data_IF_196878930962
#
_entry.id   IF_196878930962
#
_cell.length_a   1.000
_cell.length_b   1.000
_cell.length_c   1.000
_cell.angle_alpha   90.00
_cell.angle_beta   90.00
_cell.angle_gamma   90.00
#
_symmetry.space_group_name_H-M   'P 1'
#
loop_
_entity.id
_entity.type
_entity.pdbx_description
1 polymer ?
#
# COMPACT_ATOMS: atom_id res chain seq x y z
N UNK A 1 40.67 10.31 5.31
CA UNK A 1 40.09 9.56 5.81
C UNK A 1 39.61 8.67 5.39
N UNK A 2 38.27 9.23 4.85
CA UNK A 2 37.26 8.14 4.41
C UNK A 2 37.60 7.19 2.85
N UNK A 3 38.51 7.00 2.61
CA UNK A 3 39.34 6.22 1.58
C UNK A 3 40.35 4.68 2.19
N UNK A 4 40.19 5.04 3.88
CA UNK A 4 40.47 3.58 4.81
C UNK A 4 39.56 3.21 4.50
N UNK A 5 38.37 3.46 4.46
CA UNK A 5 36.80 2.59 4.93
C UNK A 5 36.86 1.42 3.38
N UNK A 6 37.01 0.24 3.74
CA UNK A 6 36.89 -1.03 2.23
C UNK A 6 35.46 -1.18 2.11
N UNK A 7 35.36 -2.07 1.31
CA UNK A 7 33.79 -2.13 0.99
C UNK A 7 32.88 -2.54 1.76
N UNK A 8 32.04 -2.25 1.69
CA UNK A 8 30.41 -2.58 2.31
C UNK A 8 30.38 -3.58 2.34
N UNK A 9 29.04 -4.29 3.58
CA UNK A 9 28.98 -5.64 3.09
C UNK A 9 28.70 -7.05 2.39
N UNK A 10 28.32 -6.33 1.56
CA UNK A 10 28.04 -7.09 0.06
C UNK A 10 29.11 -7.47 -1.21
N UNK A 11 29.91 -5.78 -0.71
CA UNK A 11 31.05 -6.01 -1.44
C UNK A 11 32.18 -6.52 -1.04
N UNK A 12 32.12 -6.96 0.53
CA UNK A 12 33.40 -7.01 1.48
C UNK A 12 33.79 -8.73 0.40
N UNK A 13 34.81 -9.21 1.44
CA UNK A 13 35.44 -10.65 1.37
C UNK A 13 34.50 -11.04 2.22
N UNK A 14 35.14 -12.82 1.59
CA UNK A 14 34.11 -14.01 2.26
C UNK A 14 34.35 -14.12 3.93
N UNK A 15 36.00 -13.46 4.20
CA UNK A 15 36.09 -13.60 5.92
C UNK A 15 35.89 -12.25 6.76
N UNK A 16 35.14 -11.51 6.36
CA UNK A 16 34.68 -10.66 6.65
C UNK A 16 33.15 -10.69 7.56
N UNK A 17 32.56 -12.19 6.99
CA UNK A 17 31.56 -12.98 7.82
C UNK A 17 30.31 -11.80 7.68
N UNK A 18 30.40 -11.39 6.65
CA UNK A 18 28.47 -10.37 6.82
C UNK A 18 29.09 -8.96 7.28
N UNK A 19 30.17 -8.68 7.83
CA UNK A 19 30.79 -7.30 8.11
C UNK A 19 31.12 -6.37 7.04
N UNK A 20 30.76 -5.49 6.84
CA UNK A 20 32.03 -4.53 5.90
C UNK A 20 32.25 -3.64 6.51
N UNK A 21 32.38 -2.16 5.96
CA UNK A 21 33.69 -0.96 5.87
C UNK A 21 34.30 -1.12 6.98
N UNK A 22 35.33 -1.92 6.52
CA UNK A 22 36.88 -2.15 7.10
C UNK A 22 37.60 -1.47 7.24
N UNK A 23 37.67 -0.59 8.30
CA UNK A 23 38.49 0.38 8.11
C UNK A 23 40.04 0.43 8.58
N UNK A 24 40.86 0.69 7.79
CA UNK A 24 42.66 0.77 7.86
C UNK A 24 43.07 1.82 8.62
N UNK A 25 42.21 3.03 9.09
CA UNK A 25 42.74 4.24 9.54
C UNK A 25 43.15 3.69 11.33
N UNK A 26 44.35 3.95 11.64
CA UNK A 26 44.85 3.52 12.64
C UNK A 26 44.01 1.97 13.54
N UNK A 27 43.13 2.34 14.81
CA UNK A 27 42.94 1.10 15.47
C UNK A 27 42.03 0.41 14.37
N UNK A 28 41.03 0.94 13.30
CA UNK A 28 40.11 0.88 12.55
C UNK A 28 38.58 0.68 13.29
N UNK A 29 38.68 1.54 14.91
CA UNK A 29 37.63 1.44 15.80
C UNK A 29 37.55 2.23 16.76
N UNK A 30 36.95 2.80 17.56
CA UNK A 30 36.92 3.31 19.09
C UNK A 30 37.39 4.50 18.10
N UNK A 31 38.65 5.59 19.07
CA UNK A 31 38.66 6.35 18.81
C UNK A 31 38.91 7.03 17.40
N UNK A 32 39.34 5.91 16.50
CA UNK A 32 39.44 5.92 14.99
C UNK A 32 38.48 5.65 14.01
N UNK A 33 37.50 5.32 14.52
CA UNK A 33 36.36 4.66 13.86
C UNK A 33 35.51 5.74 12.94
N UNK A 34 35.49 5.22 11.25
CA UNK A 34 34.81 6.13 10.14
C UNK A 34 33.63 5.90 10.20
N UNK A 35 32.88 6.33 9.63
CA UNK A 35 31.25 6.17 9.45
C UNK A 35 30.46 6.79 8.55
N UNK A 36 30.43 8.59 8.95
CA UNK A 36 29.90 9.32 7.68
C UNK A 36 30.63 10.21 7.37
N UNK A 37 32.03 9.97 7.98
CA UNK A 37 33.20 10.97 8.04
C UNK A 37 32.85 12.33 8.62
N UNK A 38 32.03 12.61 8.93
CA UNK A 38 31.34 13.47 10.04
C UNK A 38 32.32 13.52 11.28
N UNK A 39 32.40 14.22 11.94
CA UNK A 39 33.70 13.97 13.21
C UNK A 39 32.82 15.40 14.40
N UNK A 40 32.47 14.54 15.49
CA UNK A 40 31.95 15.52 16.87
C UNK A 40 30.71 14.82 17.21
N UNK A 41 30.43 15.35 18.43
CA UNK A 41 29.04 15.20 18.75
C UNK A 41 28.07 16.66 19.31
N UNK A 42 27.20 16.36 19.18
CA UNK A 42 26.03 17.65 19.18
C UNK A 42 26.07 18.17 20.95
N UNK A 43 26.06 17.34 22.01
CA UNK A 43 25.91 17.44 23.28
C UNK A 43 26.79 17.73 24.71
N UNK A 44 26.97 18.46 25.36
CA UNK A 44 27.79 17.95 26.69
C UNK A 44 27.45 16.80 27.18
N UNK A 45 26.57 15.89 27.48
CA UNK A 45 25.93 14.68 28.00
C UNK A 45 25.41 13.83 26.87
N UNK A 46 26.22 13.53 25.79
CA UNK A 46 25.96 12.09 24.13
C UNK A 46 25.15 10.89 24.82
N UNK A 47 25.26 10.64 26.40
CA UNK A 47 24.41 9.28 26.54
C UNK A 47 23.18 9.79 27.46
N UNK A 48 22.68 10.75 28.14
CA UNK A 48 22.08 11.35 29.01
C UNK A 48 20.78 12.06 28.01
N UNK A 49 19.25 11.47 28.22
CA UNK A 49 18.21 12.42 27.60
C UNK A 49 17.95 13.52 28.57
N UNK A 50 18.16 15.09 27.65
CA UNK A 50 18.10 16.01 28.18
C UNK A 50 17.95 17.32 27.13
N UNK A 51 17.87 18.66 27.06
CA UNK A 51 17.87 18.94 25.52
C UNK A 51 18.36 20.17 25.53
N UNK A 52 19.71 19.69 25.65
CA UNK A 52 20.66 20.25 25.78
C UNK A 52 21.07 20.45 23.99
N UNK A 53 20.87 19.74 23.33
CA UNK A 53 20.78 19.71 22.04
C UNK A 53 20.41 21.21 21.14
N UNK A 54 18.91 21.57 21.91
CA UNK A 54 18.46 22.89 21.51
C UNK A 54 19.39 24.33 22.14
N UNK A 55 19.61 23.81 23.56
CA UNK A 55 19.80 24.72 23.69
C UNK A 55 21.65 25.12 23.28
N UNK A 56 22.37 24.22 23.28
CA UNK A 56 23.48 24.40 22.03
C UNK A 56 23.40 25.28 20.83
N UNK A 57 22.39 24.60 19.88
CA UNK A 57 21.76 25.06 18.59
C UNK A 57 21.71 26.78 18.25
N UNK A 58 20.65 27.02 19.54
CA UNK A 58 20.55 28.07 19.66
C UNK A 58 21.46 29.31 20.11
N UNK A 59 21.96 29.08 21.39
CA UNK A 59 23.56 29.39 22.37
C UNK A 59 24.28 30.33 21.04
N UNK A 60 24.63 29.46 20.47
CA UNK A 60 26.00 29.83 19.58
C UNK A 60 25.37 30.10 18.04
N UNK A 61 26.49 31.18 17.41
CA UNK A 61 26.08 31.17 15.85
C UNK A 61 27.60 30.33 15.26
N UNK A 62 27.20 29.87 14.21
CA UNK A 62 28.19 28.37 13.69
C UNK A 62 28.57 28.94 12.49
N UNK A 63 30.41 28.48 12.28
CA UNK A 63 30.95 28.28 11.18
C UNK A 63 31.27 27.19 10.38
N UNK A 64 31.05 26.98 9.23
CA UNK A 64 31.46 26.23 8.33
C UNK A 64 32.45 25.68 8.58
N UNK A 65 32.76 24.56 8.38
CA UNK A 65 34.39 23.81 8.70
C UNK A 65 34.21 22.37 8.12
N UNK A 66 35.44 21.87 7.70
CA UNK A 66 36.10 20.54 7.51
C UNK A 66 36.07 19.55 8.34
N UNK A 67 35.67 18.59 8.58
CA UNK A 67 35.80 17.46 9.12
C UNK A 67 37.27 16.80 9.36
N UNK A 68 37.97 15.99 10.04
CA UNK A 68 39.36 15.16 9.26
C UNK A 68 39.04 14.39 8.21
N UNK A 69 37.37 14.01 7.89
CA UNK A 69 37.82 13.13 7.07
C UNK A 69 37.57 14.02 5.37
N UNK A 70 37.19 15.14 5.80
CA UNK A 70 36.62 16.64 4.82
C UNK A 70 35.38 16.57 4.44
N UNK A 71 34.29 16.34 5.37
CA UNK A 71 33.33 16.39 5.00
C UNK A 71 32.66 18.17 5.51
N UNK A 72 31.56 18.72 5.45
CA UNK A 72 31.09 19.52 5.53
C UNK A 72 30.57 19.68 7.43
N UNK A 73 30.85 20.57 7.71
CA UNK A 73 30.13 20.41 9.56
C UNK A 73 30.28 21.86 9.83
N UNK A 74 29.39 21.93 10.67
CA UNK A 74 29.27 23.56 11.34
C UNK A 74 30.09 23.42 13.06
N UNK A 75 30.77 24.29 13.42
CA UNK A 75 31.30 24.45 14.54
C UNK A 75 30.86 26.06 15.43
N UNK A 76 30.73 25.78 16.66
CA UNK A 76 30.87 26.85 17.71
C UNK A 76 31.35 28.47 16.94
N UNK A 77 31.35 29.43 16.46
CA UNK A 77 32.31 30.62 16.25
C UNK A 77 32.73 31.04 18.06
N UNK A 78 31.75 30.82 18.92
CA UNK A 78 32.68 30.90 20.00
C UNK A 78 33.67 29.98 20.81
N UNK A 79 34.87 30.61 21.13
CA UNK A 79 35.53 30.02 21.66
C UNK A 79 35.41 29.10 23.03
N UNK A 80 34.59 29.33 23.17
CA UNK A 80 34.24 29.41 25.01
C UNK A 80 33.82 28.20 24.85
N UNK A 81 33.46 27.66 23.59
CA UNK A 81 32.50 26.37 23.35
C UNK A 81 33.54 25.43 23.00
N UNK A 82 34.82 25.47 22.66
CA UNK A 82 35.65 24.37 22.82
C UNK A 82 36.07 23.15 23.69
N UNK A 83 35.78 23.12 24.88
CA UNK A 83 35.79 22.19 25.74
C UNK A 83 34.29 21.98 26.24
N UNK A 84 33.48 22.23 26.20
CA UNK A 84 31.82 21.59 26.53
C UNK A 84 31.53 20.43 26.24
N UNK A 85 31.91 19.47 25.37
CA UNK A 85 31.83 18.09 24.99
C UNK A 85 32.84 16.90 25.17
N UNK A 86 32.66 15.76 26.22
CA UNK A 86 33.60 15.06 26.53
C UNK A 86 33.65 14.13 25.46
N UNK A 87 35.06 13.69 25.11
CA UNK A 87 35.64 12.78 24.51
C UNK A 87 34.93 11.45 24.41
N UNK A 88 34.32 10.95 23.47
CA UNK A 88 33.64 9.24 23.48
C UNK A 88 34.93 8.18 24.19
N UNK A 89 36.33 8.86 24.62
CA UNK A 89 37.06 7.25 24.54
C UNK A 89 37.88 7.52 25.65
N UNK A 90 38.43 9.03 25.46
CA UNK A 90 39.43 9.47 26.25
C UNK A 90 39.18 10.49 27.43
N UNK A 91 38.65 10.23 28.66
CA UNK A 91 38.13 10.90 29.68
C UNK A 91 38.63 12.61 30.32
N UNK A 92 40.68 12.60 29.38
CA UNK A 92 41.02 13.75 29.67
C UNK A 92 41.01 14.59 29.03
N UNK A 93 40.27 14.95 27.97
CA UNK A 93 39.97 15.23 26.43
C UNK A 93 38.74 15.94 26.35
N UNK A 94 38.12 16.54 25.74
CA UNK A 94 37.12 17.52 25.37
C UNK A 94 37.14 18.39 24.52
N UNK A 95 35.70 18.19 23.08
CA UNK A 95 35.93 18.90 22.32
C UNK A 95 34.71 20.13 22.48
N UNK A 96 34.60 20.61 20.92
CA UNK A 96 33.78 21.75 20.55
C UNK A 96 32.20 20.50 20.50
N UNK A 97 31.38 21.15 20.48
CA UNK A 97 30.21 20.49 20.09
C UNK A 97 29.94 20.72 18.53
N UNK A 98 29.53 19.87 17.78
CA UNK A 98 29.49 20.35 16.06
C UNK A 98 27.72 20.07 15.92
N UNK A 99 27.62 20.91 14.89
CA UNK A 99 26.49 20.34 13.66
C UNK A 99 26.51 20.13 12.69
N UNK A 100 25.30 19.32 12.30
CA UNK A 100 25.24 19.47 10.52
C UNK A 100 24.35 20.32 10.11
N UNK A 101 24.90 20.34 8.44
CA UNK A 101 23.71 21.28 7.90
C UNK A 101 22.27 21.11 7.72
N UNK A 102 21.62 19.86 8.36
CA UNK A 102 20.46 19.22 8.37
C UNK A 102 20.35 20.08 9.88
N UNK A 103 20.95 20.04 10.99
CA UNK A 103 20.77 20.30 12.22
C UNK A 103 20.44 21.79 12.22
N UNK A 104 21.70 22.38 11.70
CA UNK A 104 21.37 23.84 11.05
C UNK A 104 20.19 24.55 10.58
N UNK A 105 19.33 23.69 9.97
CA UNK A 105 18.16 23.81 9.02
C UNK A 105 16.84 23.67 10.13
N UNK A 106 16.81 23.20 10.95
CA UNK A 106 15.76 23.24 12.18
C UNK A 106 16.20 24.84 12.92
N UNK A 107 16.59 25.96 13.30
CA UNK A 107 16.90 26.61 13.99
C UNK A 107 17.03 27.93 12.32
N UNK A 108 17.07 27.51 11.32
CA UNK A 108 17.08 28.65 9.65
C UNK A 108 16.40 28.43 9.06
N UNK A 109 15.33 27.40 9.12
CA UNK A 109 13.75 27.26 8.29
C UNK A 109 13.08 28.00 8.80
N UNK A 110 12.77 28.88 8.47
CA UNK A 110 11.38 29.64 9.13
C UNK A 110 10.01 29.00 9.83
N UNK A 111 10.06 27.38 9.20
CA UNK A 111 8.66 26.55 10.36
C UNK A 111 9.41 25.81 11.13
N UNK A 112 10.54 25.36 10.75
CA UNK A 112 11.17 24.66 11.98
C UNK A 112 12.07 25.51 13.19
N UNK A 113 12.38 26.66 12.14
CA UNK A 113 12.69 27.42 14.06
C UNK A 113 11.65 27.75 14.75
N UNK A 114 10.49 27.82 14.35
CA UNK A 114 9.48 28.10 15.63
C UNK A 114 9.08 27.02 16.22
N UNK A 115 9.06 25.80 15.73
CA UNK A 115 8.74 24.86 16.42
C UNK A 115 10.20 23.95 17.51
N UNK A 116 11.19 24.19 16.93
CA UNK A 116 12.44 24.24 17.54
C UNK A 116 12.34 25.40 18.52
N UNK A 117 12.22 26.32 18.26
CA UNK A 117 12.11 27.13 19.85
C UNK A 117 11.49 27.08 20.45
N UNK A 118 9.70 26.86 20.16
CA UNK A 118 8.74 26.21 21.24
C UNK A 118 9.63 25.03 22.57
N UNK A 119 10.17 23.82 21.27
CA UNK A 119 11.00 22.62 21.93
C UNK A 119 12.06 23.20 22.92
N UNK A 120 12.96 24.30 22.30
CA UNK A 120 13.78 24.47 23.88
C UNK A 120 13.00 25.22 24.80
N UNK A 121 12.13 26.32 24.80
CA UNK A 121 11.28 26.96 25.96
C UNK A 121 10.27 26.07 26.38
N UNK A 122 10.02 24.52 26.10
CA UNK A 122 9.17 23.69 26.43
C UNK A 122 9.81 22.39 26.38
N UNK A 123 10.78 21.57 27.06
CA UNK A 123 11.57 20.21 26.82
C UNK A 123 9.85 19.10 27.45
N UNK A 124 9.27 19.41 27.56
CA UNK A 124 8.32 18.13 27.77
C UNK A 124 7.05 18.42 26.96
N UNK A 125 7.33 19.31 25.91
CA UNK A 125 6.63 18.98 24.78
C UNK A 125 7.39 18.51 23.84
N UNK A 126 8.85 18.91 23.96
CA UNK A 126 9.57 17.85 23.28
C UNK A 126 9.57 16.21 23.39
N UNK A 127 9.61 16.09 25.09
CA UNK A 127 10.01 14.94 24.89
C UNK A 127 8.68 14.36 24.36
N UNK A 128 7.40 14.62 24.57
CA UNK A 128 6.10 13.96 24.05
C UNK A 128 6.50 13.64 22.91
N UNK A 129 6.56 15.02 21.98
CA UNK A 129 6.10 15.18 20.27
C UNK A 129 7.35 13.76 19.73
N UNK A 130 8.80 13.84 20.54
CA UNK A 130 9.73 13.06 20.15
C UNK A 130 8.92 11.57 20.29
N UNK A 131 9.04 11.34 21.90
CA UNK A 131 8.09 9.79 22.01
C UNK A 131 6.82 9.78 20.97
N UNK A 132 6.04 9.82 20.65
CA UNK A 132 4.75 9.94 19.64
C UNK A 132 5.86 9.64 18.32
N UNK A 133 6.59 10.69 18.29
CA UNK A 133 7.63 10.55 16.66
C UNK A 133 8.08 9.28 15.97
N UNK A 134 8.88 8.47 17.62
CA UNK A 134 9.31 7.87 17.62
C UNK A 134 8.82 6.54 17.65
N UNK A 135 7.36 6.43 18.27
CA UNK A 135 6.80 5.14 18.43
C UNK A 135 6.13 5.20 16.91
N UNK A 136 5.53 6.11 16.10
CA UNK A 136 4.98 6.19 14.82
C UNK A 136 6.45 5.69 14.02
N UNK A 137 7.17 6.17 13.78
CA UNK A 137 8.63 6.34 13.02
C UNK A 137 8.85 4.41 13.23
N UNK A 138 9.07 3.47 14.35
CA UNK A 138 9.12 2.31 14.23
C UNK A 138 7.33 1.72 13.90
N UNK A 139 6.74 1.65 14.15
CA UNK A 139 5.56 1.36 13.84
C UNK A 139 4.43 1.84 12.66
N UNK A 140 5.17 2.32 11.80
CA UNK A 140 4.37 3.23 11.08
C UNK A 140 4.20 1.81 9.54
N UNK A 141 4.67 0.74 9.51
CA UNK A 141 4.67 0.12 8.63
C UNK A 141 4.00 -1.64 9.04
N UNK A 142 3.96 -1.20 10.33
CA UNK A 142 3.23 -2.44 11.08
C UNK A 142 1.25 -2.60 10.91
N UNK A 143 0.85 -2.04 9.97
CA UNK A 143 -0.88 -1.89 9.80
C UNK A 143 -1.39 -1.70 10.96
N UNK A 144 -2.87 -2.10 10.90
CA UNK A 144 -3.58 -1.80 11.68
C UNK A 144 -3.19 -2.73 13.66
N UNK A 145 -3.87 -1.59 14.09
CA UNK A 145 -3.39 -2.11 15.31
C UNK A 145 -4.00 -3.89 16.15
N UNK A 146 -4.73 -4.62 15.14
CA UNK A 146 -4.72 -5.73 15.90
C UNK A 146 -3.61 -6.67 15.51
N UNK A 147 -2.34 -6.12 14.55
CA UNK A 147 -1.14 -6.91 14.25
C UNK A 147 -0.52 -6.50 15.65
N UNK A 148 -0.54 -5.33 16.51
CA UNK A 148 0.42 -5.73 17.92
C UNK A 148 0.22 -6.44 18.27
N UNK A 149 1.49 -6.69 19.33
CA UNK A 149 1.40 -8.21 20.08
C UNK A 149 2.30 -7.21 21.18
N UNK A 150 1.94 -8.13 22.60
CA UNK A 150 2.61 -7.91 23.83
C UNK A 150 2.23 -6.72 24.57
N UNK A 151 2.81 -6.86 25.92
CA UNK A 151 1.98 -6.37 27.24
C UNK A 151 2.37 -4.65 26.88
N UNK A 152 3.44 -4.17 26.26
CA UNK A 152 3.38 -2.65 25.70
C UNK A 152 3.20 -1.84 24.98
N UNK A 153 1.81 -2.47 23.97
CA UNK A 153 1.15 -1.89 23.31
C UNK A 153 0.38 -0.93 24.16
N UNK A 154 0.63 0.62 23.73
CA UNK A 154 0.17 1.68 23.95
C UNK A 154 -1.85 1.42 23.43
N UNK A 155 -2.17 2.10 24.44
CA UNK A 155 -3.89 1.80 24.89
C UNK A 155 -4.29 2.71 23.84
N UNK A 156 -4.02 4.06 23.56
CA UNK A 156 -4.09 4.95 23.00
C UNK A 156 -4.33 4.42 21.16
N UNK A 157 -5.20 4.22 20.71
CA UNK A 157 -5.35 4.30 18.51
C UNK A 157 -5.05 5.75 18.62
N UNK A 158 -4.33 5.68 17.49
CA UNK A 158 -3.47 6.99 16.73
C UNK A 158 -4.23 6.47 15.40
N UNK A 159 -4.33 8.49 15.01
CA UNK A 159 -5.26 8.49 13.81
C UNK A 159 -4.61 7.60 12.52
N UNK A 160 -3.01 7.45 12.74
CA UNK A 160 -2.11 7.66 11.46
C UNK A 160 -1.71 6.16 11.50
N UNK A 161 -2.65 5.03 12.28
CA UNK A 161 -3.02 3.59 11.99
C UNK A 161 -4.31 3.11 11.96
N UNK A 162 -5.06 3.98 10.90
CA UNK A 162 -6.09 4.27 10.13
C UNK A 162 -7.28 3.13 11.09
N UNK A 163 -7.49 3.34 12.20
CA UNK A 163 -8.09 2.85 13.29
C UNK A 163 -9.18 2.22 12.27
N UNK A 164 -9.96 1.04 12.84
CA UNK A 164 -11.11 0.75 13.17
C UNK A 164 -12.24 0.27 13.56
N UNK A 165 -12.83 0.42 14.26
CA UNK A 165 -13.89 0.39 15.63
C UNK A 165 -13.89 -1.55 15.31
N UNK A 166 -13.91 -1.63 17.13
CA UNK A 166 -14.55 -3.08 17.15
C UNK A 166 -15.66 -3.53 17.21
N UNK A 167 -15.84 -4.54 16.84
CA UNK A 167 -17.05 -5.56 16.78
C UNK A 167 -18.10 -5.56 18.15
N UNK A 168 -19.41 -4.89 18.40
CA UNK A 168 -19.54 -4.38 19.68
C UNK A 168 -21.14 -5.20 19.41
N UNK A 169 -21.02 -6.47 18.09
CA UNK A 169 -22.91 -6.72 18.22
C UNK A 169 -22.53 -8.40 17.68
N UNK A 170 -23.71 -8.98 17.71
CA UNK A 170 -23.62 -10.47 17.17
C UNK A 170 -23.35 -10.16 15.10
N UNK A 171 -22.32 -10.91 14.60
CA UNK A 171 -22.32 -11.28 13.50
C UNK A 171 -23.43 -11.91 12.64
N UNK A 172 -23.86 -11.51 11.48
CA UNK A 172 -24.25 -12.65 10.74
C UNK A 172 -24.36 -14.14 10.38
N UNK A 173 -25.03 -14.92 10.39
CA UNK A 173 -24.75 -16.04 10.12
C UNK A 173 -24.64 -17.06 8.37
N UNK A 174 -24.53 -18.17 8.38
CA UNK A 174 -24.94 -18.69 7.23
C UNK A 174 -26.03 -18.33 6.19
N UNK A 175 -27.29 -18.54 7.02
CA UNK A 175 -28.63 -18.43 6.54
C UNK A 175 -28.85 -16.62 6.28
N UNK A 176 -28.17 -15.47 7.31
CA UNK A 176 -28.26 -13.88 6.55
C UNK A 176 -27.14 -13.92 5.97
N UNK A 177 -26.01 -14.34 5.65
CA UNK A 177 -25.27 -14.20 4.01
C UNK A 177 -26.05 -14.67 2.96
N UNK A 178 -26.52 -15.82 2.87
CA UNK A 178 -27.53 -16.21 1.70
C UNK A 178 -28.84 -15.18 1.26
N UNK A 179 -29.31 -14.84 2.24
CA UNK A 179 -29.89 -13.97 2.25
C UNK A 179 -30.10 -12.82 1.58
N UNK A 180 -28.88 -12.04 2.33
CA UNK A 180 -28.46 -11.04 1.91
C UNK A 180 -27.70 -10.91 0.34
N UNK A 181 -27.52 -11.78 -0.23
CA UNK A 181 -26.82 -12.35 -1.48
C UNK A 181 -27.94 -12.20 -2.27
N UNK A 182 -29.18 -12.72 -1.73
CA UNK A 182 -30.16 -13.01 -2.52
C UNK A 182 -30.71 -11.17 -2.93
N UNK A 183 -31.12 -10.65 -1.96
CA UNK A 183 -31.60 -9.08 -1.60
C UNK A 183 -30.84 -8.61 -2.56
N UNK A 184 -29.18 -8.40 -2.66
CA UNK A 184 -28.05 -7.64 -3.42
C UNK A 184 -28.13 -8.18 -4.64
N UNK A 185 -28.12 -9.04 -4.75
CA UNK A 185 -28.83 -9.76 -6.60
C UNK A 185 -30.07 -8.94 -7.05
N UNK A 186 -31.22 -9.74 -6.27
CA UNK A 186 -32.47 -8.71 -6.65
C UNK A 186 -32.72 -7.10 -6.54
N UNK A 187 -31.50 -6.50 -6.72
CA UNK A 187 -31.40 -4.70 -6.27
C UNK A 187 -31.61 -4.79 -7.80
N UNK A 188 -30.98 -4.85 -8.87
CA UNK A 188 -31.15 -4.32 -9.75
C UNK A 188 -29.45 -3.63 -10.42
N UNK A 189 -28.67 -3.89 -9.58
CA UNK A 189 -26.96 -3.83 -9.12
C UNK A 189 -26.57 -4.89 -10.10
N UNK A 190 -25.93 -4.58 -11.24
CA UNK A 190 -25.31 -5.42 -12.07
C UNK A 190 -23.53 -5.86 -11.49
N UNK A 191 -23.26 -7.10 -11.98
CA UNK A 191 -22.02 -8.06 -11.73
C UNK A 191 -21.07 -7.21 -11.94
N UNK A 192 -20.79 -6.32 -12.97
CA UNK A 192 -20.08 -5.40 -13.36
C UNK A 192 -19.78 -3.71 -11.79
N UNK A 193 -20.65 -3.54 -11.58
CA UNK A 193 -20.90 -2.64 -10.58
C UNK A 193 -20.82 -3.29 -9.22
N UNK A 194 -20.75 -4.63 -8.68
CA UNK A 194 -20.80 -5.45 -7.74
C UNK A 194 -19.14 -5.31 -7.45
N UNK A 195 -19.04 -6.15 -8.35
CA UNK A 195 -17.80 -6.70 -8.77
C UNK A 195 -16.46 -5.28 -8.62
N UNK A 196 -16.63 -4.52 -9.58
CA UNK A 196 -15.65 -2.80 -9.20
C UNK A 196 -15.70 -2.84 -8.13
N UNK A 197 -16.84 -2.26 -7.13
CA UNK A 197 -17.06 -1.83 -6.12
C UNK A 197 -16.42 -2.35 -5.28
N UNK A 198 -16.62 -4.02 -4.66
CA UNK A 198 -16.03 -4.76 -3.94
C UNK A 198 -13.86 -4.46 -4.37
N UNK A 199 -13.73 -4.73 -5.48
CA UNK A 199 -12.43 -4.29 -6.15
C UNK A 199 -11.80 -3.10 -5.57
N UNK A 200 -12.67 -1.78 -6.08
CA UNK A 200 -12.32 -0.76 -5.28
C UNK A 200 -11.99 -0.55 -4.03
N UNK A 201 -12.82 -1.50 -3.20
CA UNK A 201 -12.32 -1.52 -1.36
C UNK A 201 -11.31 -2.02 -1.19
N UNK A 202 -11.03 -3.34 -1.56
CA UNK A 202 -10.31 -4.20 -1.26
C UNK A 202 -8.79 -3.90 -1.58
N UNK A 203 -8.64 -3.54 -3.24
CA UNK A 203 -7.82 -3.45 -3.42
C UNK A 203 -6.70 -2.09 -3.22
N UNK A 204 -7.30 -1.37 -2.33
CA UNK A 204 -6.35 -0.46 -1.76
C UNK A 204 -5.13 -0.62 -0.91
N UNK A 205 -5.52 -2.13 -0.48
CA UNK A 205 -4.18 -2.59 0.59
C UNK A 205 -2.66 -2.48 -0.65
N UNK A 206 -1.77 -2.41 0.45
CA UNK A 206 -0.99 -3.10 0.08
C UNK A 206 0.40 -3.55 1.22
N UNK A 207 0.71 -4.90 0.55
CA UNK A 207 1.58 -5.75 2.05
C UNK A 207 3.09 -4.95 2.33
N UNK A 208 3.46 -4.04 1.58
CA UNK A 208 4.32 -3.02 1.94
C UNK A 208 4.23 -2.83 3.59
N UNK A 209 3.18 -1.83 3.76
CA UNK A 209 2.90 -1.18 5.31
C UNK A 209 1.92 -1.74 5.71
N UNK A 210 1.17 -2.72 5.18
CA UNK A 210 -0.43 -3.46 5.62
C UNK A 210 -1.42 -2.49 5.70
N UNK A 211 -1.21 -1.16 4.91
CA UNK A 211 -2.28 0.20 4.99
C UNK A 211 -3.54 -0.43 3.87
N UNK A 212 -4.72 0.04 3.61
CA UNK A 212 -5.76 -0.31 2.93
C UNK A 212 -6.80 -1.35 3.39
N UNK A 213 -7.42 -1.74 2.24
CA UNK A 213 -8.25 -2.72 2.08
C UNK A 213 -9.48 -2.28 2.76
N UNK A 214 -10.80 -3.26 2.70
CA UNK A 214 -12.07 -3.45 2.39
C UNK A 214 -12.55 -2.93 4.05
N UNK A 215 -12.05 -3.48 4.89
CA UNK A 215 -12.18 -2.80 6.35
C UNK A 215 -12.14 -1.57 6.61
N UNK A 216 -12.71 -1.11 7.45
CA UNK A 216 -13.77 0.39 7.40
C UNK A 216 -14.59 1.01 6.59
N UNK A 217 -14.70 0.43 5.55
CA UNK A 217 -15.89 0.73 3.95
C UNK A 217 -15.10 2.22 4.10
N UNK A 218 -14.08 2.69 3.93
CA UNK A 218 -13.46 4.18 3.80
C UNK A 218 -13.56 4.29 2.11
N UNK A 219 -13.86 3.60 1.76
CA UNK A 219 -14.54 3.80 -0.38
C UNK A 219 -15.52 4.79 -0.15
N UNK A 220 -16.17 4.87 1.11
CA UNK A 220 -17.47 5.25 1.02
C UNK A 220 -16.97 6.90 2.12
N UNK A 221 -15.94 7.09 2.19
CA UNK A 221 -15.33 8.37 2.74
C UNK A 221 -14.38 9.11 1.87
N UNK A 222 -14.04 10.68 2.27
CA UNK A 222 -13.22 11.19 1.63
C UNK A 222 -11.98 10.46 2.13
N UNK A 223 -10.35 10.08 1.50
CA UNK A 223 -10.80 10.79 -0.27
C UNK A 223 -11.44 9.61 -0.78
N UNK A 224 -11.23 8.65 -0.82
CA UNK A 224 -11.46 7.23 -1.95
C UNK A 224 -13.26 7.52 -2.42
N UNK A 225 -14.19 8.25 -1.78
CA UNK A 225 -15.06 7.83 -2.63
C UNK A 225 -15.06 9.24 -3.87
N UNK A 226 -14.07 10.23 -3.84
CA UNK A 226 -13.98 10.86 -4.78
C UNK A 226 -12.79 10.38 -5.77
N UNK A 227 -11.91 9.32 -5.60
CA UNK A 227 -11.01 8.84 -6.74
C UNK A 227 -11.28 8.63 -8.01
N UNK A 228 -10.98 9.49 -8.78
CA UNK A 228 -11.69 8.74 -10.54
C UNK A 228 -11.78 7.65 -10.52
N UNK A 229 -10.46 6.46 -10.01
CA UNK A 229 -10.39 5.18 -10.45
C UNK A 229 -11.91 4.59 -9.98
N UNK A 230 -11.75 4.70 -8.97
CA UNK A 230 -13.63 4.52 -8.18
C UNK A 230 -15.08 4.55 -9.14
N UNK A 231 -14.77 5.64 -10.35
CA UNK A 231 -15.68 6.13 -10.52
C UNK A 231 -17.27 6.68 -9.28
N UNK A 232 -16.94 8.28 -9.11
CA UNK A 232 -17.45 8.55 -7.83
C UNK A 232 -18.97 8.35 -8.23
N UNK A 233 -19.29 8.77 -9.21
CA UNK A 233 -20.81 8.51 -10.18
C UNK A 233 -21.18 6.87 -9.80
N UNK A 234 -20.74 6.06 -10.43
CA UNK A 234 -21.32 4.95 -9.98
C UNK A 234 -21.04 4.49 -8.67
N UNK A 235 -20.20 4.67 -8.13
CA UNK A 235 -19.87 4.50 -6.71
C UNK A 235 -20.92 4.68 -6.05
N UNK A 236 -20.72 5.87 -5.66
CA UNK A 236 -22.65 6.05 -5.32
C UNK A 236 -24.01 5.98 -4.92
N UNK A 237 -23.96 5.49 -6.40
CA UNK A 237 -25.43 4.36 -6.74
C UNK A 237 -25.52 3.31 -6.07
N UNK A 238 -24.52 2.59 -5.99
CA UNK A 238 -24.18 1.16 -5.26
C UNK A 238 -23.77 1.26 -4.02
N UNK A 239 -23.34 2.36 -3.53
CA UNK A 239 -23.22 2.31 -1.67
C UNK A 239 -24.66 2.64 -1.47
N UNK A 240 -25.11 3.44 -1.85
CA UNK A 240 -26.49 3.67 -1.76
C UNK A 240 -27.70 2.77 -1.29
N UNK A 241 -27.82 2.10 -2.67
CA UNK A 241 -28.37 0.72 -3.26
C UNK A 241 -27.97 -0.23 -1.29
N UNK A 242 -26.87 -0.40 -1.40
CA UNK A 242 -25.99 -1.45 -0.25
C UNK A 242 -26.48 -0.76 1.31
N UNK A 243 -26.30 0.70 1.68
CA UNK A 243 -26.32 1.54 2.40
C UNK A 243 -28.53 1.35 2.75
N UNK A 244 -29.15 0.79 1.69
CA UNK A 244 -30.76 0.64 1.85
C UNK A 244 -31.14 -0.75 2.40
N UNK A 245 -30.26 -1.89 1.90
CA UNK A 245 -30.45 -3.25 2.11
C UNK A 245 -29.59 -2.98 3.80
N UNK A 246 -28.77 -2.75 3.79
CA UNK A 246 -28.38 -2.49 5.57
C UNK A 246 -29.18 -2.41 6.31
N UNK A 247 -30.11 -0.79 5.79
CA UNK A 247 -30.89 -0.32 6.82
C UNK A 247 -32.00 -1.07 6.86
N UNK A 248 -32.59 -2.14 6.61
CA UNK A 248 -33.54 -2.62 6.44
C UNK A 248 -32.94 -4.00 6.93
N UNK A 249 -32.17 -4.80 6.85
CA UNK A 249 -31.62 -5.73 7.03
C UNK A 249 -31.19 -5.71 8.71
N UNK A 250 -30.63 -4.57 9.45
CA UNK A 250 -30.30 -4.15 10.64
C UNK A 250 -31.39 -3.90 11.24
N UNK A 251 -32.45 -3.53 10.76
CA UNK A 251 -33.58 -2.83 11.30
C UNK A 251 -35.17 -3.82 11.42
N UNK A 252 -34.53 -4.86 11.06
CA UNK A 252 -35.78 -5.83 10.88
C UNK A 252 -34.59 -7.30 11.93
N UNK A 253 -33.81 -7.23 12.95
CA UNK A 253 -33.56 -7.95 13.50
C UNK A 253 -33.75 -7.81 14.70
N UNK A 254 -34.50 -8.51 15.64
CA UNK A 254 -34.90 -8.57 16.74
C UNK A 254 -33.78 -8.87 18.27
N UNK A 255 -32.64 -8.62 17.54
CA UNK A 255 -31.37 -8.97 18.81
C UNK A 255 -30.22 -7.38 17.99
N UNK A 256 -29.61 -7.65 19.05
CA UNK A 256 -28.42 -7.04 18.35
C UNK A 256 -27.49 -6.78 17.05
N UNK A 257 -27.73 -8.20 16.70
CA UNK A 257 -27.55 -9.01 15.27
C UNK A 257 -27.19 -7.54 14.10
N UNK A 258 -26.37 -7.61 13.63
CA UNK A 258 -25.81 -6.53 12.15
C UNK A 258 -25.16 -6.72 10.99
N UNK A 259 -25.23 -6.17 10.25
CA UNK A 259 -24.14 -5.89 9.05
C UNK A 259 -23.76 -4.97 9.03
N UNK A 260 -22.12 -4.64 9.16
CA UNK A 260 -21.25 -3.78 8.42
C UNK A 260 -21.97 -3.31 6.90
N UNK A 261 -21.24 -2.24 6.65
CA UNK A 261 -21.08 -1.94 5.20
C UNK A 261 -19.85 -2.56 4.78
N UNK A 262 -19.30 -2.23 5.46
CA UNK A 262 -17.39 -2.99 4.83
C UNK A 262 -17.93 -4.43 4.39
N UNK A 263 -18.57 -5.22 5.41
CA UNK A 263 -19.19 -6.63 5.30
C UNK A 263 -20.14 -6.56 3.73
N UNK A 264 -21.06 -5.90 3.84
CA UNK A 264 -21.58 -6.05 2.66
C UNK A 264 -21.40 -5.44 1.18
N UNK A 265 -20.47 -4.31 1.21
CA UNK A 265 -19.41 -4.16 0.01
C UNK A 265 -18.84 -5.81 -0.69
N UNK A 266 -17.81 -6.24 0.68
CA UNK A 266 -17.37 -7.97 0.23
C UNK A 266 -18.50 -8.77 0.18
N UNK A 267 -19.44 -8.54 0.67
CA UNK A 267 -20.23 -9.73 0.16
C UNK A 267 -21.14 -9.46 -1.35
N UNK A 268 -21.43 -8.64 -1.43
CA UNK A 268 -22.33 -7.64 -3.16
C UNK A 268 -20.93 -8.10 -4.33
N UNK A 269 -19.84 -8.20 -3.25
CA UNK A 269 -18.57 -8.77 -4.79
C UNK A 269 -19.09 -10.19 -4.69
N UNK A 270 -18.99 -11.23 -3.24
CA UNK A 270 -18.89 -12.20 -3.77
C UNK A 270 -20.30 -12.91 -4.36
N UNK A 271 -21.11 -12.42 -4.04
CA UNK A 271 -22.51 -12.54 -4.82
C UNK A 271 -22.73 -12.47 -6.36
N UNK A 272 -21.69 -11.20 -6.84
CA UNK A 272 -21.97 -10.84 -8.17
C UNK A 272 -21.12 -11.93 -8.61
N UNK A 273 -19.55 -12.28 -8.22
CA UNK A 273 -18.63 -13.68 -8.50
C UNK A 273 -19.51 -14.68 -8.77
N UNK A 274 -20.16 -15.14 -7.58
CA UNK A 274 -21.08 -16.40 -7.93
C UNK A 274 -21.90 -16.49 -8.79
N UNK A 275 -22.59 -15.24 -9.16
CA UNK A 275 -23.77 -15.16 -10.49
C UNK A 275 -23.22 -15.32 -11.42
N UNK A 276 -22.00 -14.71 -11.98
CA UNK A 276 -21.12 -15.04 -12.85
C UNK A 276 -20.46 -16.22 -13.37
N UNK A 277 -19.89 -16.95 -12.13
CA UNK A 277 -20.12 -18.05 -12.53
C UNK A 277 -20.79 -19.05 -12.90
N UNK A 278 -22.28 -18.90 -12.31
CA UNK A 278 -23.63 -19.52 -12.76
C UNK A 278 -24.18 -19.17 -14.16
N UNK A 279 -23.58 -18.31 -14.17
CA UNK A 279 -23.99 -17.56 -15.73
C UNK A 279 -23.35 -18.38 -16.69
N UNK A 280 -21.92 -18.74 -16.58
CA UNK A 280 -21.03 -19.73 -17.22
C UNK A 280 -21.30 -21.55 -17.04
N UNK A 281 -22.62 -21.86 -16.23
CA UNK A 281 -22.49 -23.05 -16.05
C UNK A 281 -22.17 -23.51 -14.93
N UNK A 282 -21.01 -22.75 -14.11
CA UNK A 282 -20.63 -23.05 -12.66
C UNK A 282 -20.94 -23.15 -11.39
N UNK A 283 -21.77 -23.89 -10.56
CA UNK A 283 -22.11 -23.53 -9.26
C UNK A 283 -21.26 -23.29 -8.86
N UNK A 284 -20.65 -22.33 -7.54
CA UNK A 284 -19.72 -22.45 -6.87
C UNK A 284 -19.80 -20.99 -6.16
N UNK A 285 -19.13 -21.50 -4.64
CA UNK A 285 -19.48 -20.68 -3.65
C UNK A 285 -18.24 -19.98 -3.44
N UNK A 286 -18.09 -18.69 -3.33
CA UNK A 286 -17.05 -17.49 -2.99
C UNK A 286 -17.03 -17.57 -1.46
N UNK A 287 -15.84 -17.89 -0.92
CA UNK A 287 -16.18 -17.82 0.68
C UNK A 287 -16.21 -16.35 1.25
N UNK A 288 -16.46 -15.92 2.40
CA UNK A 288 -17.07 -14.99 3.00
C UNK A 288 -16.81 -14.79 4.62
N UNK A 289 -16.33 -14.35 5.27
CA UNK A 289 -15.85 -13.96 6.33
C UNK A 289 -16.55 -12.74 6.77
N UNK A 290 -17.62 -12.43 7.72
CA UNK A 290 -18.20 -11.42 8.50
C UNK A 290 -16.39 -10.79 9.58
N UNK A 291 -17.18 -9.41 9.59
CA UNK A 291 -16.20 -8.78 11.07
C UNK A 291 -15.79 -7.58 10.83
N UNK A 292 -15.65 -7.27 9.71
CA UNK A 292 -15.45 -6.14 8.72
C UNK A 292 -16.32 -4.72 10.00
N UNK A 293 -15.44 -3.70 10.21
CA UNK A 293 -16.53 -2.61 10.47
C UNK A 293 -16.43 -1.79 10.26
N UNK A 294 -17.27 -0.26 10.65
CA UNK A 294 -17.30 0.90 9.66
C UNK A 294 -16.54 1.99 10.38
N UNK A 295 -15.62 2.51 10.04
CA UNK A 295 -14.72 3.77 10.24
C UNK A 295 -15.81 4.73 9.83
N UNK A 296 -15.24 6.02 10.86
CA UNK A 296 -15.81 7.17 10.82
C UNK A 296 -14.88 7.90 10.06
N UNK A 297 -15.29 9.23 9.35
CA UNK A 297 -14.52 10.15 8.70
C UNK A 297 -13.34 11.09 9.87
N UNK A 298 -13.68 11.07 11.09
CA UNK A 298 -13.13 11.65 12.12
C UNK A 298 -11.80 10.18 12.52
N UNK A 299 -12.19 8.98 12.49
CA UNK A 299 -11.01 8.15 12.31
C UNK A 299 -9.86 7.97 10.65
N UNK A 300 -9.99 8.92 9.86
CA UNK A 300 -9.26 8.68 8.39
C UNK A 300 -8.87 9.75 8.14
N UNK A 301 -7.35 9.65 8.78
CA UNK A 301 -6.85 11.19 7.48
C UNK A 301 -7.17 11.63 5.90
N UNK A 302 -7.13 12.09 5.67
CA UNK A 302 -7.34 12.06 4.46
C UNK A 302 -6.21 11.98 3.67
N UNK A 303 -4.75 13.11 4.07
CA UNK A 303 -3.86 13.44 3.48
C UNK A 303 -2.82 12.28 3.72
N UNK A 304 -3.11 11.11 4.66
CA UNK A 304 -2.24 9.87 4.59
C UNK A 304 -2.94 9.34 4.24
N UNK A 305 -4.47 9.09 3.19
CA UNK A 305 -4.73 8.01 2.47
C UNK A 305 -4.44 8.37 0.97
N UNK A 306 -3.95 9.83 0.92
CA UNK A 306 -3.72 9.85 -0.62
C UNK A 306 -2.73 9.57 -1.50
N UNK A 307 -1.70 8.97 -0.54
CA UNK A 307 -0.80 7.76 -0.94
C UNK A 307 -1.16 6.34 -1.22
N UNK A 308 -2.39 6.06 -1.19
CA UNK A 308 -3.08 5.17 -1.12
C UNK A 308 -4.10 4.81 -2.43
N UNK A 309 -4.15 6.46 -3.35
CA UNK A 309 -4.97 6.03 -4.55
C UNK A 309 -4.18 5.60 -5.91
N UNK A 310 -4.39 4.62 -6.33
CA UNK A 310 -4.33 3.84 -7.75
C UNK A 310 -4.20 4.91 -8.32
N UNK A 311 -3.15 5.52 -8.97
CA UNK A 311 -2.71 6.37 -10.12
C UNK A 311 -2.54 5.03 -11.30
N UNK A 312 -2.62 4.04 -11.37
CA UNK A 312 -3.17 2.96 -12.27
C UNK A 312 -3.64 1.67 -11.45
N UNK A 313 -4.22 1.24 -12.03
CA UNK A 313 -4.67 -0.18 -11.94
C UNK A 313 -5.30 -1.33 -13.02
N UNK A 314 -4.09 -1.67 -13.13
CA UNK A 314 -4.10 -2.87 -14.69
C UNK A 314 -5.29 -4.00 -14.19
N UNK A 315 -5.54 -4.32 -13.30
CA UNK A 315 -7.04 -4.86 -13.20
C UNK A 315 -8.12 -4.27 -13.21
N UNK A 316 -8.46 -3.18 -13.54
CA UNK A 316 -9.39 -2.38 -13.79
C UNK A 316 -9.14 -1.54 -15.05
N UNK A 317 -7.99 -2.18 -16.05
CA UNK A 317 -7.06 -1.22 -17.25
C UNK A 317 -7.65 0.32 -16.91
N UNK A 318 -7.22 0.95 -15.75
CA UNK A 318 -7.01 2.18 -15.39
C UNK A 318 -5.61 2.79 -15.71
N UNK A 319 -5.43 3.98 -16.65
CA UNK A 319 -3.66 4.70 -16.31
C UNK A 319 -4.45 6.30 -16.18
N UNK A 320 -4.10 7.15 -14.73
CA UNK A 320 -4.58 7.85 -14.92
C UNK A 320 -3.55 9.13 -15.83
N UNK A 321 -4.54 10.25 -15.91
CA UNK A 321 -3.43 11.13 -16.94
C UNK A 321 -2.43 11.83 -16.76
N UNK A 322 -1.10 11.40 -17.64
CA UNK A 322 0.27 11.88 -17.43
C UNK A 322 1.03 11.12 -16.33
N UNK A 323 0.84 9.46 -16.40
CA UNK A 323 1.47 8.14 -16.30
C UNK A 323 2.43 8.24 -17.14
N UNK A 324 3.68 8.22 -16.58
CA UNK A 324 5.49 7.98 -17.84
C UNK A 324 5.44 6.67 -17.64
N UNK A 325 5.46 5.93 -16.50
CA UNK A 325 6.37 4.60 -16.20
C UNK A 325 5.23 3.68 -17.15
N UNK A 326 5.95 2.47 -17.55
CA UNK A 326 4.77 1.35 -18.51
C UNK A 326 3.88 0.42 -17.66
N UNK A 327 3.01 1.10 -18.43
CA UNK A 327 1.54 0.25 -17.70
C UNK A 327 1.55 -1.45 -17.15
N UNK A 328 2.80 -1.80 -17.85
CA UNK A 328 2.89 -3.21 -17.68
C UNK A 328 3.89 -3.77 -16.35
N UNK A 329 4.89 -2.68 -16.38
CA UNK A 329 5.59 -2.76 -15.09
C UNK A 329 4.55 -2.35 -13.48
N UNK A 330 3.91 -1.47 -14.10
CA UNK A 330 3.14 -1.08 -12.78
C UNK A 330 2.01 -2.08 -12.58
N UNK A 331 1.70 -2.93 -13.72
CA UNK A 331 0.67 -3.80 -13.52
C UNK A 331 1.57 -5.24 -12.15
N UNK A 332 2.75 -5.29 -12.40
CA UNK A 332 3.96 -6.54 -11.74
C UNK A 332 3.44 -5.54 -10.36
N UNK A 333 4.04 -4.13 -10.40
CA UNK A 333 4.36 -3.68 -9.15
C UNK A 333 2.73 -3.85 -7.99
N UNK A 334 1.40 -3.42 -9.14
CA UNK A 334 0.49 -3.47 -8.23
C UNK A 334 0.19 -4.88 -7.86
N UNK A 335 0.88 -5.95 -8.54
CA UNK A 335 0.32 -7.28 -8.09
C UNK A 335 1.79 -7.62 -6.77
N UNK A 336 2.76 -7.23 -6.75
CA UNK A 336 3.40 -7.16 -5.83
C UNK A 336 2.92 -6.66 -4.53
N UNK A 337 1.91 -5.30 -4.46
CA UNK A 337 1.70 -5.00 -3.52
C UNK A 337 0.35 -5.44 -2.63
N UNK A 338 -0.54 -6.29 -3.70
CA UNK A 338 -1.95 -7.47 -3.28
C UNK A 338 -1.32 -8.91 -2.83
N UNK A 339 0.00 -8.77 -2.67
CA UNK A 339 0.78 -9.92 -2.26
C UNK A 339 0.16 -11.03 -3.51
N UNK A 340 0.73 -10.91 -4.92
CA UNK A 340 -0.61 -11.57 -5.44
C UNK A 340 0.85 -12.86 -6.59
N UNK A 341 0.98 -13.64 -6.87
CA UNK A 341 1.92 -14.55 -7.52
C UNK A 341 1.48 -13.84 -8.79
N UNK A 342 2.12 -14.33 -9.89
CA UNK A 342 2.39 -14.42 -11.41
C UNK A 342 0.17 -15.00 -11.70
N UNK A 343 0.33 -16.49 -11.55
CA UNK A 343 -0.80 -17.13 -11.90
C UNK A 343 -2.09 -16.32 -11.41
N UNK A 344 -2.29 -15.82 -10.09
CA UNK A 344 -3.13 -15.29 -9.38
C UNK A 344 -3.39 -13.52 -9.98
N UNK A 345 -2.19 -13.20 -10.20
CA UNK A 345 -2.09 -11.66 -11.18
C UNK A 345 -2.99 -12.05 -12.62
N UNK A 346 -2.72 -13.18 -13.42
CA UNK A 346 -3.27 -13.26 -14.52
C UNK A 346 -4.45 -13.93 -14.38
N UNK A 347 -4.97 -14.49 -13.66
CA UNK A 347 -6.32 -15.35 -13.56
C UNK A 347 -7.29 -14.01 -13.04
N UNK A 348 -6.80 -13.34 -12.00
CA UNK A 348 -7.66 -12.21 -11.69
C UNK A 348 -7.73 -11.03 -12.96
N UNK A 349 -6.85 -10.54 -13.51
CA UNK A 349 -6.74 -9.84 -14.86
C UNK A 349 -7.89 -10.34 -15.49
N UNK A 350 -7.85 -11.89 -16.02
CA UNK A 350 -8.26 -12.47 -17.18
C UNK A 350 -9.81 -12.48 -16.81
N UNK A 351 -10.44 -12.58 -15.17
CA UNK A 351 -11.52 -12.72 -14.80
C UNK A 351 -12.03 -11.50 -14.42
N UNK A 352 -11.48 -10.41 -14.19
CA UNK A 352 -11.88 -9.26 -14.00
C UNK A 352 -12.52 -8.71 -15.53
N UNK A 353 -11.71 -8.93 -16.38
CA UNK A 353 -11.87 -8.62 -18.09
C UNK A 353 -13.42 -8.84 -18.82
N UNK A 354 -13.56 -10.13 -18.57
CA UNK A 354 -14.98 -10.71 -18.38
C UNK A 354 -16.17 -10.25 -17.56
N UNK A 355 -15.84 -10.26 -16.44
CA UNK A 355 -16.70 -9.96 -15.67
C UNK A 355 -17.15 -8.16 -16.19
N UNK A 356 -16.39 -7.35 -16.86
CA UNK A 356 -16.50 -5.78 -17.47
C UNK A 356 -16.57 -4.96 -16.25
N UNK A 357 -15.25 -5.75 -14.97
CA UNK A 357 -15.16 -4.27 -14.25
C UNK A 357 -13.70 -3.36 -14.35
N UNK A 358 -13.38 -2.66 -15.60
CA UNK A 358 -12.72 -1.97 -16.31
C UNK A 358 -13.73 -0.66 -16.22
N UNK A 359 -12.83 0.65 -16.31
CA UNK A 359 -13.11 1.92 -16.51
C UNK A 359 -13.59 2.00 -18.25
N UNK A 360 -13.30 0.99 -18.88
CA UNK A 360 -13.42 0.67 -20.51
C UNK A 360 -13.71 -0.30 -20.85
N UNK A 361 -13.78 -0.27 -21.99
CA UNK A 361 -13.92 -1.85 -23.26
C UNK A 361 -12.90 -2.37 -23.10
N UNK A 362 -11.69 -1.94 -23.35
CA UNK A 362 -10.39 -2.47 -23.60
C UNK A 362 -10.17 -3.51 -22.66
N UNK A 363 -9.44 -4.48 -23.83
CA UNK A 363 -9.08 -6.08 -23.39
C UNK A 363 -10.74 -6.53 -22.65
N UNK A 364 -11.87 -6.38 -23.14
CA UNK A 364 -12.95 -6.98 -22.44
C UNK A 364 -12.92 -8.07 -23.82
N UNK A 365 -11.79 -9.65 -24.32
CA UNK A 365 -12.20 -10.30 -25.17
C UNK A 365 -13.47 -11.30 -24.55
N UNK A 366 -14.62 -10.99 -24.96
CA UNK A 366 -15.81 -11.49 -24.63
C UNK A 366 -16.63 -11.31 -25.23
N UNK A 367 -17.80 -11.96 -25.70
CA UNK A 367 -18.86 -11.73 -26.24
C UNK A 367 -20.50 -11.91 -24.79
N UNK A 368 -20.01 -12.30 -23.73
CA UNK A 368 -20.75 -12.42 -22.85
C UNK A 368 -20.17 -11.86 -21.41
N UNK A 369 -19.84 -10.67 -21.72
CA UNK A 369 -19.88 -10.03 -20.78
C UNK A 369 -20.89 -10.72 -19.28
N UNK A 370 -19.89 -10.19 -18.13
CA UNK A 370 -20.27 -10.48 -16.50
C UNK A 370 -21.10 -12.42 -16.74
N UNK A 371 -20.12 -12.86 -17.80
CA UNK A 371 -20.47 -14.09 -17.59
C UNK A 371 -18.69 -14.54 -16.87
N UNK A 372 -18.55 -15.51 -16.14
CA UNK A 372 -16.84 -15.34 -15.41
C UNK A 372 -16.17 -17.13 -16.38
N UNK A 373 -15.97 -16.75 -17.82
CA UNK A 373 -14.90 -17.75 -18.46
C UNK A 373 -13.79 -17.25 -18.75
N UNK A 374 -13.34 -18.03 -19.18
CA UNK A 374 -11.73 -17.88 -19.66
C UNK A 374 -11.50 -17.47 -21.34
N UNK A 375 -12.62 -16.86 -21.95
CA UNK A 375 -12.94 -16.04 -22.84
C UNK A 375 -11.14 -15.35 -23.13
N UNK A 376 -10.89 -14.85 -21.88
CA UNK A 376 -9.91 -13.35 -22.23
C UNK A 376 -8.78 -14.01 -23.44
N UNK A 377 -8.79 -15.36 -22.34
CA UNK A 377 -6.96 -16.17 -22.66
C UNK A 377 -7.40 -17.20 -24.10
N UNK A 378 -8.60 -17.45 -24.18
CA UNK A 378 -8.71 -18.12 -25.72
C UNK A 378 -8.48 -16.78 -26.77
N UNK A 379 -9.47 -16.25 -26.32
CA UNK A 379 -9.11 -14.77 -27.97
C UNK A 379 -7.87 -14.18 -27.82
N UNK A 380 -7.20 -14.19 -26.76
CA UNK A 380 -5.78 -13.25 -26.57
C UNK A 380 -5.06 -14.07 -27.67
N UNK A 381 -4.90 -15.27 -27.13
CA UNK A 381 -4.21 -16.43 -27.94
C UNK A 381 -4.26 -16.96 -28.93
N UNK A 382 -5.75 -16.32 -29.70
CA UNK A 382 -6.14 -16.98 -31.02
C UNK A 382 -5.13 -16.57 -32.27
N UNK A 383 -4.56 -17.48 -33.11
CA UNK A 383 -3.45 -16.37 -33.84
C UNK A 383 -3.94 -16.34 -35.20
N UNK A 384 -5.09 -16.75 -35.38
CA UNK A 384 -6.06 -16.04 -36.66
C UNK A 384 -6.37 -14.18 -36.09
N UNK A 385 -6.19 -14.03 -34.94
CA UNK A 385 -5.85 -12.25 -35.28
C UNK A 385 -4.16 -12.17 -35.21
N UNK A 386 -4.56 -11.11 -35.53
CA UNK A 386 -3.06 -10.17 -35.64
C UNK A 386 -3.65 -8.37 -34.55
N UNK A 387 -2.27 -8.49 -33.43
CA UNK A 387 -2.86 -7.31 -32.80
C UNK A 387 -1.54 -5.91 -33.75
N UNK A 388 -1.98 -4.77 -33.69
CA UNK A 388 -1.28 -3.33 -34.12
C UNK A 388 -1.48 -2.60 -33.16
N UNK A 389 -0.60 -1.84 -33.15
CA UNK A 389 -0.66 -0.70 -32.21
C UNK A 389 -1.32 0.67 -32.95
N UNK A 390 -1.91 1.58 -32.23
CA UNK A 390 -2.50 2.70 -32.86
C UNK A 390 -1.62 3.94 -31.80
N UNK A 391 -1.46 5.34 -32.13
CA UNK A 391 -1.06 6.10 -32.25
C UNK A 391 -1.55 6.35 -30.37
N UNK A 392 -2.18 6.02 -29.67
CA UNK A 392 -3.48 6.32 -28.35
C UNK A 392 -2.81 5.18 -27.17
N UNK A 393 -1.48 4.05 -27.66
CA UNK A 393 -1.12 3.18 -26.87
C UNK A 393 -2.21 2.13 -26.61
N UNK A 394 -3.19 2.49 -27.56
CA UNK A 394 -4.32 1.17 -27.40
C UNK A 394 -3.53 0.01 -28.50
N UNK A 395 -4.43 -0.87 -28.91
CA UNK A 395 -3.73 -1.83 -29.96
C UNK A 395 -4.81 -2.56 -30.77
N UNK A 396 -5.62 -3.14 -31.65
CA UNK A 396 -6.23 -3.57 -32.11
C UNK A 396 -6.13 -4.63 -32.81
N UNK A 397 -6.98 -5.23 -32.36
CA UNK A 397 -6.99 -6.93 -32.81
C UNK A 397 -8.23 -6.97 -34.38
N UNK A 398 -7.45 -7.92 -35.14
CA UNK A 398 -7.80 -7.71 -36.63
C UNK A 398 -7.76 -9.13 -36.56
N UNK A 399 -8.79 -9.97 -37.39
CA UNK A 399 -8.99 -11.04 -38.07
C UNK A 399 -7.59 -11.14 -39.23
N UNK A 400 -7.25 -11.74 -39.39
CA UNK A 400 -6.34 -12.05 -40.38
C UNK A 400 -6.25 -12.24 -41.50
N UNK A 401 -7.33 -12.97 -42.01
CA UNK A 401 -8.28 -13.26 -43.13
C UNK A 401 -8.72 -11.93 -43.97
N UNK A 402 -9.95 -11.51 -43.21
CA UNK A 402 -10.66 -10.63 -43.22
C UNK A 402 -10.25 -9.21 -42.85
N UNK A 403 -8.86 -8.53 -41.65
CA UNK A 403 -8.71 -7.20 -41.65
C UNK A 403 -10.14 -6.82 -41.02
N UNK A 404 -10.98 -7.75 -40.42
CA UNK A 404 -12.44 -6.84 -39.52
C UNK A 404 -11.48 -6.72 -37.94
N UNK A 405 -12.12 -5.71 -37.48
CA UNK A 405 -11.82 -5.62 -36.17
C UNK A 405 -12.36 -6.53 -35.18
N UNK A 406 -11.61 -7.25 -34.45
CA UNK A 406 -12.58 -7.76 -33.16
C UNK A 406 -12.30 -7.65 -31.89
N UNK A 407 -11.48 -6.76 -31.54
CA UNK A 407 -11.02 -6.95 -29.71
C UNK A 407 -10.09 -4.83 -30.22
N UNK A 408 -9.76 -4.68 -28.94
CA UNK A 408 -9.24 -3.79 -28.65
C UNK A 408 -8.56 -3.57 -27.27
N UNK A 409 -7.61 -3.75 -26.91
CA UNK A 409 -6.44 -3.80 -25.55
C UNK A 409 -6.04 -2.76 -25.25
N UNK A 410 -4.97 -2.81 -24.00
CA UNK A 410 -3.85 -1.90 -23.98
C UNK A 410 -2.59 -2.43 -23.91
N UNK A 411 -1.54 -2.47 -22.95
CA UNK A 411 -0.30 -3.02 -22.75
C UNK A 411 -0.30 -4.13 -21.92
N UNK A 412 -1.43 -3.87 -20.69
CA UNK A 412 -1.63 -4.91 -19.62
C UNK A 412 -2.36 -5.90 -20.41
N UNK A 413 -3.23 -5.97 -21.20
CA UNK A 413 -3.64 -6.82 -21.96
C UNK A 413 -2.90 -8.04 -22.65
N UNK A 414 -2.32 -6.94 -23.74
CA UNK A 414 -1.25 -7.68 -24.23
C UNK A 414 -0.22 -8.38 -23.75
N UNK A 415 0.46 -8.17 -22.86
CA UNK A 415 1.54 -8.57 -22.02
C UNK A 415 1.43 -10.26 -21.67
N UNK A 416 0.19 -10.52 -21.32
CA UNK A 416 -0.40 -12.10 -21.06
C UNK A 416 0.12 -12.63 -22.83
N UNK A 417 0.17 -12.07 -23.62
CA UNK A 417 -0.08 -12.85 -25.01
C UNK A 417 1.69 -12.67 -25.36
N UNK A 418 2.59 -11.93 -24.81
CA UNK A 418 3.73 -11.45 -25.16
C UNK A 418 5.21 -12.15 -24.42
N UNK A 419 5.40 -11.44 -22.76
CA UNK A 419 5.87 -12.02 -21.96
C UNK A 419 5.49 -13.53 -22.25
N UNK A 420 7.03 -14.69 -21.81
CA UNK A 420 7.49 -15.66 -22.34
C UNK A 420 6.46 -16.48 -20.92
N UNK A 421 6.97 -15.70 -19.95
CA UNK A 421 6.24 -16.60 -18.82
C UNK A 421 4.54 -16.10 -18.53
N UNK A 422 4.03 -15.14 -18.37
CA UNK A 422 2.64 -14.92 -18.70
C UNK A 422 2.16 -15.34 -19.65
N UNK A 423 2.43 -15.86 -20.85
CA UNK A 423 1.94 -16.39 -21.99
C UNK A 423 1.88 -17.82 -21.42
N UNK A 424 2.74 -18.83 -20.72
CA UNK A 424 2.94 -19.89 -20.34
C UNK A 424 1.47 -20.23 -19.53
N UNK A 425 1.03 -19.11 -18.53
CA UNK A 425 0.48 -19.22 -17.41
C UNK A 425 -0.57 -18.94 -18.21
N UNK A 426 -1.13 -18.13 -19.24
CA UNK A 426 -2.34 -17.81 -19.95
C UNK A 426 -3.10 -18.89 -21.01
N UNK A 427 -1.68 -19.89 -21.65
CA UNK A 427 -1.60 -21.08 -22.04
C UNK A 427 -2.72 -21.85 -21.56
N UNK A 428 -2.58 -22.19 -20.34
CA UNK A 428 -2.90 -22.89 -19.27
C UNK A 428 -4.03 -23.25 -18.93
N UNK A 429 -4.82 -21.40 -18.80
CA UNK A 429 -5.90 -21.05 -18.68
C UNK A 429 -6.64 -20.62 -20.14
N UNK A 430 -6.15 -20.96 -21.35
CA UNK A 430 -6.68 -21.32 -22.75
C UNK A 430 -6.89 -22.64 -23.03
N UNK A 431 -6.46 -23.55 -22.14
CA UNK A 431 -6.78 -24.92 -22.72
C UNK A 431 -8.23 -25.58 -22.43
N UNK A 432 -8.58 -26.00 -23.57
CA UNK A 432 -10.11 -26.43 -23.40
C UNK A 432 -10.45 -27.55 -22.14
N UNK A 433 -10.14 -28.01 -21.25
CA UNK A 433 -10.09 -28.54 -19.73
C UNK A 433 -9.84 -27.24 -18.93
N UNK A 434 -9.44 -26.11 -18.66
CA UNK A 434 -9.34 -25.50 -17.74
C UNK A 434 -10.00 -24.52 -17.23
N UNK A 435 -11.76 -24.74 -17.93
CA UNK A 435 -12.43 -23.81 -17.68
C UNK A 435 -13.18 -23.88 -16.02
N UNK A 436 -13.14 -24.77 -15.37
CA UNK A 436 -13.23 -25.49 -14.44
C UNK A 436 -12.62 -25.16 -13.16
N UNK A 437 -10.84 -25.04 -14.05
CA UNK A 437 -10.07 -24.49 -13.06
C UNK A 437 -9.92 -22.89 -12.96
N UNK A 438 -9.83 -22.42 -13.56
CA UNK A 438 -10.45 -20.89 -13.96
C UNK A 438 -11.05 -20.19 -13.12
N UNK A 439 -12.60 -21.24 -13.31
CA UNK A 439 -13.60 -20.45 -12.27
C UNK A 439 -12.99 -20.44 -10.53
N UNK A 440 -12.34 -21.90 -10.26
CA UNK A 440 -12.25 -22.14 -8.91
C UNK A 440 -10.73 -21.46 -8.57
N UNK A 441 -9.97 -20.99 -9.60
CA UNK A 441 -8.60 -20.27 -9.22
C UNK A 441 -8.86 -18.63 -9.18
N UNK A 442 -9.83 -18.17 -9.81
CA UNK A 442 -10.68 -16.81 -9.66
C UNK A 442 -10.86 -16.71 -8.35
N UNK A 443 -11.88 -17.68 -8.33
CA UNK A 443 -12.33 -17.54 -7.03
C UNK A 443 -11.86 -17.34 -5.61
N UNK A 444 -10.40 -18.28 -5.64
CA UNK A 444 -9.92 -18.32 -4.93
C UNK A 444 -8.97 -16.94 -4.44
N UNK A 445 -7.86 -16.47 -6.02
CA UNK A 445 -7.73 -14.86 -6.09
C UNK A 445 -8.35 -14.04 -5.47
N UNK A 446 -9.55 -14.16 -6.02
CA UNK A 446 -10.97 -13.11 -5.46
C UNK A 446 -10.70 -12.90 -3.83
N UNK A 447 -11.09 -14.10 -3.17
CA UNK A 447 -11.36 -14.56 -1.79
C UNK A 447 -9.77 -14.14 -1.09
N UNK A 448 -8.95 -14.51 -1.48
CA UNK A 448 -7.44 -13.58 -1.32
C UNK A 448 -7.85 -12.39 -1.40
N UNK A 449 -7.93 -11.63 -2.19
CA UNK A 449 -7.98 -9.99 -1.93
C UNK A 449 -8.98 -9.33 -1.34
N UNK A 450 -9.69 -9.99 -0.96
CA UNK A 450 -10.64 -9.59 -0.16
C UNK A 450 -10.36 -9.49 1.61
N UNK A 451 -10.27 -10.61 1.66
CA UNK A 451 -8.84 -10.95 3.10
C UNK A 451 -7.71 -10.50 3.55
N UNK A 452 -7.26 -9.33 2.22
CA UNK A 452 -5.94 -9.38 2.65
C UNK A 452 -5.44 -8.16 4.07
N UNK A 453 -6.89 -7.36 4.73
CA UNK A 453 -6.92 -6.79 5.41
C UNK A 453 -7.71 -7.56 7.11
N UNK A 454 -7.47 -9.01 6.56
CA UNK A 454 -8.52 -9.49 8.25
C UNK A 454 -7.05 -10.16 8.73
N UNK A 455 -6.78 -9.30 9.52
CA UNK A 455 -5.72 -9.42 10.56
C UNK A 455 -6.34 -10.19 11.65
N UNK A 456 -7.63 -9.62 12.23
CA UNK A 456 -8.26 -9.62 13.10
C UNK A 456 -9.13 -11.47 13.06
N UNK A 457 -8.77 -12.19 12.08
CA UNK A 457 -8.73 -13.68 11.73
C UNK A 457 -7.51 -14.40 11.66
N UNK A 458 -6.13 -13.96 11.91
CA UNK A 458 -4.92 -14.25 11.35
C UNK A 458 -4.50 -15.10 12.49
#
# INVERSE_FOLDING_TARGET
PAENVGAEPEGASLEEQGLGWKNSYGTGKGVDTITSGLEGAWTPTPVTWDNSFFETLFAYDWDLKKSPAGAWQWVPTDPAASTTVPDAHDSSKTHAPIMLTTDIALRFDPIYESISRRFLENPDAFADAFAKAWYKLTHRDMGPPSRFLGSEVPKETLLWQDPVPEVDHELIEEQDITALKEKILGSGLSISQLVSTAWGSAATFRGTDKRGGANGARIRLSPQKDWEVNNPAKLGKVLQILEEIQNIFNSSQSGDKKVSRADLIVLGGCAAVEQAAKNAGHAVQVPFAPGRTDASQEQTDPDSFAVLEPTTDGFRNYNASGQKRNATELLVDRAHMLTLTAPEMTVLVGGMRVLNANQSKLGVFTEQPETLTNDFFINLLDMDLEWQPTSEGIYEGHDRATGELKWTGTAVDLVFGSNSQLRAIAEVYASEDSKQAFVHDFVSAWNKIMNLDRFDLA
#
